data_IF_040498306714
#
_entry.id   IF_040498306714
#
_cell.length_a   1.000
_cell.length_b   1.000
_cell.length_c   1.000
_cell.angle_alpha   90.00
_cell.angle_beta   90.00
_cell.angle_gamma   90.00
#
_symmetry.space_group_name_H-M   'P 1'
#
loop_
_entity.id
_entity.type
_entity.pdbx_description
1 polymer ?
#
# COMPACT_ATOMS: atom_id res chain seq x y z
N UNK A 1 12.70 6.51 12.06
CA UNK A 1 11.98 5.40 12.79
C UNK A 1 11.43 4.77 11.24
N UNK A 2 11.13 3.40 11.34
CA UNK A 2 10.54 2.80 9.89
C UNK A 2 9.07 2.14 10.01
N UNK A 3 8.25 2.60 9.04
CA UNK A 3 6.80 2.25 9.00
C UNK A 3 6.32 0.91 7.78
N UNK A 4 5.59 -0.03 8.68
CA UNK A 4 5.18 -1.11 8.08
C UNK A 4 3.81 -0.34 7.74
N UNK A 5 3.20 -0.53 6.18
CA UNK A 5 2.15 -0.35 5.79
C UNK A 5 1.21 -1.92 5.50
N UNK A 6 0.84 -2.16 6.11
CA UNK A 6 0.01 -3.76 5.33
C UNK A 6 -1.51 -3.40 4.58
N UNK A 7 -1.08 -3.59 3.39
CA UNK A 7 -2.12 -3.09 2.62
C UNK A 7 -2.58 -4.62 1.78
N UNK A 8 -2.58 -5.70 2.15
CA UNK A 8 -2.81 -7.18 1.05
C UNK A 8 -4.08 -7.55 1.21
N UNK A 9 -5.13 -6.53 1.62
CA UNK A 9 -6.64 -7.33 1.81
C UNK A 9 -7.38 -6.53 0.72
N UNK A 10 -8.42 -7.81 -0.33
CA UNK A 10 -9.39 -7.46 -0.47
C UNK A 10 -10.28 -6.48 -0.48
N UNK A 11 -10.94 -6.57 0.73
CA UNK A 11 -11.99 -5.70 1.42
C UNK A 11 -13.63 -5.96 0.80
N UNK A 12 -13.55 -7.33 0.79
CA UNK A 12 -14.86 -8.19 0.56
C UNK A 12 -15.62 -7.20 1.52
N UNK A 13 -16.08 -6.94 2.59
CA UNK A 13 -16.83 -6.55 3.40
C UNK A 13 -17.71 -5.16 3.21
N UNK A 14 -16.68 -4.33 2.52
CA UNK A 14 -16.69 -3.24 1.82
C UNK A 14 -17.28 -2.96 0.21
N UNK A 15 -17.72 -4.51 -0.46
CA UNK A 15 -18.27 -4.33 -1.72
C UNK A 15 -17.02 -4.31 -2.31
N UNK A 16 -15.48 -3.24 -1.98
CA UNK A 16 -14.76 -3.55 -2.44
C UNK A 16 -13.47 -4.47 -3.68
N UNK A 17 -13.32 -4.90 -4.47
CA UNK A 17 -12.26 -5.31 -5.14
C UNK A 17 -10.76 -5.51 -4.51
N UNK A 18 -10.26 -4.71 -4.26
CA UNK A 18 -9.20 -4.11 -3.08
C UNK A 18 -9.29 -2.83 -2.62
N UNK A 19 -8.95 -3.22 -1.22
CA UNK A 19 -9.43 -2.02 -0.24
C UNK A 19 -8.63 -1.02 0.03
N UNK A 20 -6.89 -1.14 -0.29
CA UNK A 20 -6.33 0.13 -0.19
C UNK A 20 -6.43 0.96 -1.69
N UNK A 21 -7.13 0.72 -2.81
CA UNK A 21 -7.12 1.47 -3.96
C UNK A 21 -8.82 1.60 -3.84
N UNK A 22 -9.58 1.78 -2.94
CA UNK A 22 -11.07 2.25 -2.35
C UNK A 22 -10.51 3.30 -2.85
N UNK A 23 -11.72 4.19 -3.46
CA UNK A 23 -11.92 5.79 -3.73
C UNK A 23 -12.23 6.10 -2.68
N UNK A 24 -11.49 7.13 -1.84
CA UNK A 24 -11.79 8.31 -1.20
C UNK A 24 -12.00 9.69 -1.36
N UNK A 25 -12.79 10.49 -2.02
CA UNK A 25 -13.15 11.78 -2.36
C UNK A 25 -11.58 12.01 -4.08
N UNK A 26 -11.98 10.92 -4.88
CA UNK A 26 -11.75 10.78 -5.82
C UNK A 26 -9.75 10.10 -5.69
N UNK A 27 -9.23 10.16 -4.52
CA UNK A 27 -8.05 9.15 -4.67
C UNK A 27 -7.97 8.19 -3.65
N UNK A 28 -7.16 6.71 -3.83
CA UNK A 28 -7.09 5.55 -3.66
C UNK A 28 -6.85 5.72 -2.35
N UNK A 29 -7.25 4.97 -1.18
CA UNK A 29 -7.40 5.17 0.43
C UNK A 29 -5.79 4.90 0.91
N UNK A 30 -4.95 4.31 0.06
CA UNK A 30 -3.59 4.00 0.62
C UNK A 30 -2.58 5.36 0.49
N UNK A 31 -3.28 6.12 -0.31
CA UNK A 31 -2.29 7.42 -1.31
C UNK A 31 -2.55 8.22 0.43
N UNK A 32 -3.61 8.16 0.95
CA UNK A 32 -3.50 9.06 2.17
C UNK A 32 -3.00 9.00 3.33
N UNK A 33 -2.99 7.51 3.37
CA UNK A 33 -1.97 6.80 4.49
C UNK A 33 -0.69 7.17 4.27
N UNK A 34 -0.19 6.62 2.78
CA UNK A 34 1.60 6.92 2.17
C UNK A 34 1.88 8.69 2.94
N UNK A 35 1.04 9.59 2.01
CA UNK A 35 0.98 10.92 2.38
C UNK A 35 1.48 11.19 3.70
N UNK A 36 0.34 10.91 4.43
CA UNK A 36 0.56 11.35 6.36
C UNK A 36 1.62 10.43 6.59
N UNK A 37 2.21 9.41 6.41
CA UNK A 37 3.89 8.76 6.73
C UNK A 37 4.78 9.61 6.11
N UNK A 38 5.13 10.47 4.83
CA UNK A 38 6.06 10.69 3.91
C UNK A 38 6.28 12.18 4.38
N UNK A 39 4.66 12.56 4.77
CA UNK A 39 5.20 13.96 5.88
C UNK A 39 5.41 14.17 7.19
N UNK A 40 5.53 12.87 7.54
CA UNK A 40 6.29 12.97 9.17
C UNK A 40 7.66 12.94 9.34
N UNK A 41 7.88 14.03 9.74
CA UNK A 41 9.81 14.35 10.33
C UNK A 41 10.52 12.85 11.16
N UNK A 42 9.88 12.18 11.47
CA UNK A 42 10.41 10.83 12.04
C UNK A 42 10.70 9.26 11.43
N UNK A 43 9.71 9.60 9.92
CA UNK A 43 9.66 8.25 9.48
C UNK A 43 10.81 8.45 7.99
N UNK A 44 11.91 7.79 8.26
CA UNK A 44 12.80 7.37 7.45
C UNK A 44 12.32 6.62 6.33
N UNK A 45 11.99 5.46 6.56
CA UNK A 45 11.69 4.54 5.55
C UNK A 45 10.26 4.01 5.66
N UNK A 46 9.42 3.90 4.30
CA UNK A 46 8.29 3.23 4.84
C UNK A 46 8.33 1.66 3.63
N UNK A 47 7.74 0.66 4.50
CA UNK A 47 7.70 -0.41 3.24
C UNK A 47 6.53 -1.22 3.48
N UNK A 48 5.79 -1.12 2.42
CA UNK A 48 4.49 -1.55 2.05
C UNK A 48 4.11 -3.07 1.70
N UNK A 49 3.70 -3.64 2.70
CA UNK A 49 3.40 -5.13 2.40
C UNK A 49 2.33 -5.55 1.81
N UNK A 50 2.39 -6.53 1.22
CA UNK A 50 1.28 -6.92 0.56
C UNK A 50 1.13 -7.94 -0.24
N UNK A 51 -0.72 -8.76 -0.17
CA UNK A 51 -0.71 -10.07 -0.53
C UNK A 51 -0.39 -10.27 -2.30
N UNK A 52 -0.24 -11.81 -2.62
CA UNK A 52 -0.46 -11.66 -4.09
C UNK A 52 -1.70 -11.69 -4.53
N UNK A 53 -3.06 -11.28 -3.75
CA UNK A 53 -4.63 -11.23 -4.12
C UNK A 53 -4.49 -10.00 -4.95
N UNK A 54 -4.08 -8.43 -3.99
CA UNK A 54 -4.47 -7.69 -4.47
C UNK A 54 -2.90 -7.20 -5.64
N UNK A 55 -3.40 -7.44 -7.00
CA UNK A 55 -2.46 -7.00 -8.25
C UNK A 55 -2.21 -6.03 -8.78
N UNK A 56 -3.75 -5.29 -8.41
CA UNK A 56 -4.15 -3.72 -8.89
C UNK A 56 -2.89 -2.74 -8.23
N UNK A 57 -3.20 -3.04 -6.58
CA UNK A 57 -2.94 -2.05 -5.76
C UNK A 57 -1.35 -2.40 -5.73
N UNK A 58 -0.67 -3.19 -6.09
CA UNK A 58 1.12 -4.04 -6.46
C UNK A 58 1.52 -3.32 -7.67
N UNK A 59 0.98 -2.99 -8.49
CA UNK A 59 1.18 -2.36 -10.00
C UNK A 59 0.92 -0.43 -9.74
N UNK A 60 0.02 -0.53 -8.88
CA UNK A 60 0.00 1.06 -8.43
C UNK A 60 0.68 1.59 -7.62
N UNK A 61 1.52 0.49 -6.75
CA UNK A 61 2.46 0.85 -5.53
C UNK A 61 3.80 0.94 -6.65
N UNK A 62 4.19 -0.24 -7.74
CA UNK A 62 5.12 -0.24 -8.71
C UNK A 62 5.55 1.23 -9.37
N UNK A 63 4.35 1.95 -9.70
CA UNK A 63 4.84 3.32 -10.01
C UNK A 63 4.99 4.09 -8.94
N UNK A 64 3.70 4.04 -7.79
CA UNK A 64 4.14 5.19 -6.66
C UNK A 64 5.05 5.24 -5.67
N UNK A 65 6.03 4.50 -6.08
CA UNK A 65 7.34 4.29 -5.17
C UNK A 65 8.44 4.78 -6.37
N UNK A 66 8.54 4.57 -7.41
CA UNK A 66 9.24 5.08 -8.15
C UNK A 66 9.64 6.75 -7.52
N UNK A 67 8.50 7.80 -7.56
CA UNK A 67 8.15 8.85 -7.11
C UNK A 67 8.87 9.26 -5.69
N UNK A 68 8.76 8.28 -4.62
CA UNK A 68 9.34 7.99 -3.62
C UNK A 68 10.50 7.46 -2.83
N UNK A 69 11.63 8.16 -3.23
CA UNK A 69 12.61 7.25 -2.85
C UNK A 69 12.65 6.63 -1.60
N UNK A 70 11.87 7.15 -0.33
CA UNK A 70 11.45 6.72 1.17
C UNK A 70 10.89 5.11 1.15
N UNK A 71 10.42 5.29 0.01
CA UNK A 71 8.40 4.27 0.06
C UNK A 71 9.69 3.05 -0.73
N UNK A 72 8.89 1.97 -0.08
CA UNK A 72 9.54 0.62 -1.51
C UNK A 72 8.19 -0.19 -0.76
N UNK A 73 7.85 -1.30 -1.66
CA UNK A 73 6.57 -2.05 -1.80
C UNK A 73 7.62 -3.47 -1.72
N UNK A 74 6.79 -4.47 -0.39
CA UNK A 74 7.35 -5.56 -0.51
C UNK A 74 6.13 -7.01 -0.52
N UNK A 75 5.82 -7.82 -1.73
CA UNK A 75 4.93 -8.57 -1.71
C UNK A 75 5.43 -9.90 -1.27
N UNK A 76 4.14 -9.88 -0.42
CA UNK A 76 4.29 -11.50 0.10
C UNK A 76 4.14 -12.62 -0.23
N UNK A 77 5.35 -13.66 -0.42
CA UNK A 77 5.42 -14.73 -1.05
C UNK A 77 4.29 -15.60 -0.51
N UNK A 78 3.45 -16.38 -2.04
CA UNK A 78 2.21 -17.45 -1.12
C UNK A 78 2.52 -18.47 -0.67
N UNK A 79 1.88 -18.73 1.19
CA UNK A 79 2.37 -19.68 1.72
C UNK A 79 1.77 -20.90 0.98
N UNK A 80 2.29 -21.62 0.56
CA UNK A 80 1.56 -22.79 0.16
C UNK A 80 1.45 -23.68 0.97
N UNK A 81 0.19 -24.30 0.77
CA UNK A 81 -0.32 -25.32 1.68
C UNK A 81 -0.48 -26.32 0.54
#
# INVERSE_FOLDING_TARGET
MDAVVMAGGMGRRLGAEEKPLTALCGKPMISYVLSALLGSKNINHITVATSPRVKKTNQWLSEYVKAHKTCMSSRQKERGL
#
